data_IF_382545886336
#
_entry.id   IF_382545886336
#
_cell.length_a   1.000
_cell.length_b   1.000
_cell.length_c   1.000
_cell.angle_alpha   90.00
_cell.angle_beta   90.00
_cell.angle_gamma   90.00
#
_symmetry.space_group_name_H-M   'P 1'
#
loop_
_entity.id
_entity.type
_entity.pdbx_description
1 polymer ?
#
# COMPACT_ATOMS: atom_id res chain seq x y z
N UNK A 1 -13.66 -52.04 -3.10
CA UNK A 1 -13.97 -50.73 -3.36
C UNK A 1 -12.85 -49.11 -2.78
N UNK A 2 -11.88 -48.89 -3.69
CA UNK A 2 -11.36 -48.04 -3.77
C UNK A 2 -11.87 -46.42 -3.64
N UNK A 3 -11.91 -45.82 -2.35
CA UNK A 3 -12.18 -44.55 -2.51
C UNK A 3 -11.09 -43.80 -2.92
N UNK A 4 -11.39 -42.95 -4.34
CA UNK A 4 -10.03 -42.09 -4.74
C UNK A 4 -10.07 -41.09 -3.53
N UNK A 5 -9.00 -40.31 -3.07
CA UNK A 5 -8.50 -39.24 -2.50
C UNK A 5 -8.46 -38.28 -3.79
N UNK A 6 -9.50 -37.24 -3.54
CA UNK A 6 -9.09 -36.14 -4.31
C UNK A 6 -7.55 -35.20 -3.60
N UNK A 7 -6.96 -34.77 -4.78
CA UNK A 7 -5.35 -34.11 -4.43
C UNK A 7 -6.10 -32.71 -3.88
N UNK A 8 -5.45 -32.13 -2.94
CA UNK A 8 -5.51 -30.94 -2.40
C UNK A 8 -5.20 -30.01 -3.49
N UNK A 9 -6.32 -28.99 -3.74
CA UNK A 9 -6.24 -28.44 -4.56
C UNK A 9 -5.39 -26.84 -4.11
N UNK A 10 -4.52 -27.54 -4.92
CA UNK A 10 -2.70 -26.17 -4.24
C UNK A 10 -3.33 -24.99 -5.22
N UNK A 11 -4.13 -24.45 -4.35
CA UNK A 11 -4.27 -22.83 -4.70
C UNK A 11 -2.59 -22.07 -4.42
N UNK A 12 -1.87 -22.23 -5.25
CA UNK A 12 -0.69 -21.21 -5.27
C UNK A 12 -1.17 -19.93 -5.35
N UNK A 13 -1.86 -19.22 -4.41
CA UNK A 13 -1.88 -17.83 -4.16
C UNK A 13 -0.61 -16.86 -4.63
N UNK A 14 -0.50 -16.57 -6.31
CA UNK A 14 0.88 -15.66 -6.84
C UNK A 14 0.65 -14.52 -5.77
N UNK A 15 2.05 -14.33 -5.28
CA UNK A 15 2.61 -13.20 -4.63
C UNK A 15 1.86 -11.75 -5.48
N UNK A 16 1.14 -10.94 -5.17
CA UNK A 16 0.81 -9.73 -5.44
C UNK A 16 1.78 -8.93 -6.22
N UNK A 17 1.87 -8.20 -7.51
CA UNK A 17 2.88 -7.16 -8.10
C UNK A 17 3.14 -6.35 -6.95
N UNK A 18 4.10 -6.04 -6.49
CA UNK A 18 4.46 -5.15 -5.33
C UNK A 18 4.74 -3.52 -6.41
N UNK A 19 4.49 -2.46 -5.91
CA UNK A 19 5.04 -1.44 -6.07
C UNK A 19 5.99 -0.72 -5.42
N UNK A 20 7.09 -0.82 -5.65
CA UNK A 20 8.49 -0.29 -4.92
C UNK A 20 9.08 1.09 -4.94
N UNK A 21 9.05 1.72 -3.69
CA UNK A 21 9.46 2.76 -4.09
C UNK A 21 11.05 3.00 -2.90
N UNK A 22 11.85 3.46 -2.99
CA UNK A 22 13.09 3.59 -1.93
C UNK A 22 12.51 4.99 -1.45
N UNK A 23 13.30 5.14 -0.03
CA UNK A 23 12.90 6.80 0.75
C UNK A 23 14.27 6.37 1.99
N UNK A 24 14.61 7.54 2.15
CA UNK A 24 15.75 7.81 3.36
C UNK A 24 14.77 8.58 4.58
N UNK A 25 15.17 8.04 5.64
CA UNK A 25 14.86 8.26 6.53
C UNK A 25 15.74 10.11 7.09
N UNK A 26 14.76 10.95 7.07
CA UNK A 26 15.29 12.31 7.33
C UNK A 26 15.12 12.83 8.91
N UNK A 27 15.93 13.62 9.24
CA UNK A 27 15.79 14.45 10.73
C UNK A 27 14.03 14.46 10.68
N UNK A 28 14.03 15.03 9.88
CA UNK A 28 12.53 15.26 10.31
C UNK A 28 11.44 14.24 10.56
N UNK A 29 11.85 12.93 10.23
CA UNK A 29 10.93 11.49 10.57
C UNK A 29 10.91 11.37 12.06
N UNK A 30 12.21 11.53 12.62
CA UNK A 30 12.77 11.16 13.84
C UNK A 30 12.75 11.61 15.31
N UNK A 31 12.19 10.71 16.28
CA UNK A 31 12.03 11.91 17.47
C UNK A 31 13.16 11.82 18.45
N UNK A 32 13.37 11.98 19.37
CA UNK A 32 14.26 12.06 20.67
C UNK A 32 15.17 11.22 20.89
N UNK A 33 14.97 9.97 20.34
CA UNK A 33 15.40 8.31 20.39
C UNK A 33 16.49 8.48 19.19
N UNK A 34 16.05 9.00 18.57
CA UNK A 34 16.68 8.98 16.54
C UNK A 34 16.03 7.51 15.89
N UNK A 35 14.84 7.31 16.04
CA UNK A 35 13.93 6.17 15.16
C UNK A 35 13.08 7.13 14.93
N UNK A 36 12.09 6.52 14.01
CA UNK A 36 11.17 7.22 13.02
C UNK A 36 9.45 7.01 14.19
N UNK A 37 9.52 7.98 14.71
CA UNK A 37 8.23 8.70 15.20
C UNK A 37 7.09 7.98 14.42
N UNK A 38 6.44 7.39 15.38
CA UNK A 38 5.33 6.29 14.83
C UNK A 38 4.30 7.00 13.71
N UNK A 39 3.93 8.31 13.53
CA UNK A 39 3.39 9.21 12.97
C UNK A 39 4.13 9.35 11.75
N UNK A 40 5.07 9.49 11.40
CA UNK A 40 6.31 9.88 10.57
C UNK A 40 5.90 8.24 9.10
N UNK A 41 5.77 7.58 9.72
CA UNK A 41 5.39 6.33 9.35
C UNK A 41 4.48 7.05 7.86
N UNK A 42 3.27 7.52 8.21
CA UNK A 42 2.25 7.93 7.15
C UNK A 42 3.01 8.50 5.77
N UNK A 43 3.75 9.15 6.17
CA UNK A 43 5.03 10.07 4.91
C UNK A 43 4.73 9.09 4.23
N UNK A 44 5.73 7.69 4.83
CA UNK A 44 6.56 7.09 3.63
C UNK A 44 5.29 5.78 3.14
N UNK A 45 4.19 6.03 3.12
CA UNK A 45 2.84 5.20 3.06
C UNK A 45 2.40 6.01 1.97
N UNK A 46 2.40 7.34 2.19
CA UNK A 46 1.40 8.71 1.47
C UNK A 46 2.44 8.37 -0.11
N UNK A 47 3.63 8.69 -0.16
CA UNK A 47 5.04 8.73 -1.02
C UNK A 47 4.35 7.31 -1.76
N UNK A 48 4.33 6.07 -1.31
CA UNK A 48 4.29 4.82 -1.89
C UNK A 48 3.02 4.63 -2.93
N UNK A 49 1.60 5.20 -1.83
CA UNK A 49 0.81 5.27 -2.55
C UNK A 49 0.60 6.54 -4.00
N UNK A 50 1.00 7.18 -4.01
CA UNK A 50 0.73 8.58 -4.51
C UNK A 50 1.70 7.75 -5.57
N UNK A 51 2.99 7.72 -5.70
CA UNK A 51 3.86 6.81 -6.93
C UNK A 51 3.11 5.55 -7.77
N UNK A 52 2.32 4.81 -6.89
CA UNK A 52 1.93 3.95 -7.60
C UNK A 52 0.72 3.71 -8.32
N UNK A 53 0.02 5.73 -7.83
CA UNK A 53 -1.59 5.90 -9.19
C UNK A 53 -0.48 6.82 -10.00
N UNK A 54 0.16 7.01 -9.90
CA UNK A 54 1.04 8.15 -11.14
C UNK A 54 1.62 7.07 -12.00
N UNK A 55 2.44 5.52 -11.44
CA UNK A 55 2.46 5.06 -12.33
C UNK A 55 1.61 4.29 -13.11
N UNK A 56 0.25 3.81 -12.73
CA UNK A 56 -0.80 3.46 -13.31
C UNK A 56 -1.72 4.44 -13.96
N UNK A 57 -1.24 5.32 -14.12
CA UNK A 57 -1.94 6.33 -14.65
C UNK A 57 -2.93 7.05 -14.34
N UNK A 58 -3.21 7.10 -13.00
CA UNK A 58 -4.13 7.39 -12.42
C UNK A 58 -3.72 8.09 -11.27
N UNK A 59 -2.93 9.77 -11.73
CA UNK A 59 -2.46 10.73 -10.59
C UNK A 59 -3.50 11.17 -9.79
N UNK A 60 -3.44 11.50 -9.14
CA UNK A 60 -4.86 12.05 -7.80
C UNK A 60 -5.30 13.40 -8.36
N UNK A 61 -4.50 14.58 -8.85
CA UNK A 61 -5.17 15.00 -9.74
C UNK A 61 -6.32 14.41 -11.08
N UNK A 62 -6.14 13.51 -11.60
CA UNK A 62 -6.60 12.67 -12.29
C UNK A 62 -7.89 11.99 -11.86
N UNK A 63 -7.65 11.27 -10.96
CA UNK A 63 -9.08 10.97 -9.97
C UNK A 63 -9.99 11.41 -9.57
N UNK A 64 -9.27 12.73 -9.15
CA UNK A 64 -10.05 13.44 -8.48
C UNK A 64 -11.01 14.67 -9.29
N UNK A 65 -10.72 15.22 -10.78
CA UNK A 65 -10.57 16.34 -11.72
C UNK A 65 -11.78 15.22 -12.67
N UNK A 66 -11.05 14.30 -12.95
CA UNK A 66 -11.48 13.62 -14.33
C UNK A 66 -12.62 12.31 -14.12
N UNK A 67 -12.37 11.81 -12.98
CA UNK A 67 -13.81 11.08 -11.94
C UNK A 67 -14.71 11.32 -11.31
N UNK A 68 -14.23 12.88 -10.98
CA UNK A 68 -14.85 13.81 -9.80
C UNK A 68 -15.89 12.39 -8.34
N UNK A 69 -14.27 12.04 -7.93
CA UNK A 69 -14.40 11.48 -7.01
C UNK A 69 -13.80 12.19 -5.38
N UNK A 70 -13.59 11.85 -4.53
CA UNK A 70 -13.20 11.56 -3.18
C UNK A 70 -12.74 10.35 -2.81
N UNK A 71 -11.11 10.05 -2.51
CA UNK A 71 -11.13 8.50 -1.83
C UNK A 71 -10.44 9.23 -0.20
N UNK A 72 -11.63 9.23 0.54
CA UNK A 72 -11.00 9.34 2.27
C UNK A 72 -10.37 8.50 2.49
N UNK A 73 -9.94 8.24 3.47
CA UNK A 73 -9.04 6.91 4.41
C UNK A 73 -10.41 6.75 5.75
N UNK A 74 -10.60 5.39 5.34
CA UNK A 74 -11.69 5.33 6.75
C UNK A 74 -11.54 4.76 7.50
N UNK A 75 -10.07 3.61 7.05
CA UNK A 75 -9.11 2.65 8.32
C UNK A 75 -8.00 2.92 8.10
N UNK A 76 -6.85 3.06 8.99
CA UNK A 76 -5.60 2.81 9.16
C UNK A 76 -5.01 1.77 10.30
N UNK A 77 -4.38 0.69 9.44
CA UNK A 77 -3.64 -0.07 10.40
C UNK A 77 -2.12 -0.27 10.56
N UNK A 78 -1.68 0.03 11.62
CA UNK A 78 0.56 -0.27 11.19
C UNK A 78 0.75 -1.26 12.47
N UNK A 79 1.56 -1.92 12.05
CA UNK A 79 2.29 -3.53 13.02
C UNK A 79 3.74 -2.48 13.14
N UNK A 80 4.56 -2.05 13.67
CA UNK A 80 5.92 -1.78 14.42
C UNK A 80 6.69 -2.96 14.41
N UNK A 81 7.26 -4.00 14.07
CA UNK A 81 8.22 -4.86 14.14
C UNK A 81 9.68 -4.89 14.59
N UNK A 82 9.99 -3.84 13.87
CA UNK A 82 11.55 -3.02 13.81
C UNK A 82 11.98 -1.64 14.56
N UNK A 83 12.66 -1.22 14.64
CA UNK A 83 12.96 0.20 14.60
C UNK A 83 13.80 0.29 13.17
N UNK A 84 13.63 1.46 12.83
CA UNK A 84 14.39 2.15 11.37
C UNK A 84 14.86 3.54 12.20
N UNK A 85 16.03 4.19 11.80
CA UNK A 85 17.02 5.02 12.28
C UNK A 85 17.01 6.08 11.22
N UNK A 86 17.43 7.40 11.94
CA UNK A 86 18.07 8.62 10.76
C UNK A 86 19.20 7.63 10.25
N UNK A 87 19.03 8.49 8.76
CA UNK A 87 19.62 7.78 7.57
C UNK A 87 19.48 6.56 7.41
N UNK A 88 19.21 5.89 7.73
CA UNK A 88 18.51 4.42 7.30
C UNK A 88 18.01 4.63 6.09
N UNK A 89 18.51 3.56 4.52
CA UNK A 89 17.45 3.75 3.59
C UNK A 89 16.07 2.43 3.69
N UNK A 90 14.94 2.96 3.47
CA UNK A 90 13.92 1.94 3.33
C UNK A 90 13.59 1.31 1.90
N UNK A 91 12.77 0.32 1.96
CA UNK A 91 12.14 -0.29 0.81
C UNK A 91 11.10 0.29 1.26
N UNK A 92 10.10 0.64 0.82
CA UNK A 92 8.33 0.65 1.04
C UNK A 92 7.80 -0.14 -0.42
N UNK A 93 6.81 -1.19 0.00
CA UNK A 93 6.52 -1.69 -1.53
C UNK A 93 4.65 -1.16 -0.72
N UNK A 94 4.25 -1.51 -1.90
CA UNK A 94 2.40 -1.13 -1.53
C UNK A 94 1.80 -2.07 -3.19
N UNK A 95 0.83 -2.55 -2.56
CA UNK A 95 0.11 -3.20 -3.22
C UNK A 95 -1.64 -2.67 -3.23
N UNK A 96 -2.72 -3.32 -3.96
CA UNK A 96 -3.62 -3.29 -3.89
C UNK A 96 -4.40 -4.78 -3.29
N UNK A 97 -4.19 -4.77 -1.82
CA UNK A 97 -5.36 -5.62 -1.16
C UNK A 97 -6.22 -6.74 -1.84
N UNK A 98 -7.29 -5.56 -1.96
CA UNK A 98 -8.51 -5.98 -2.44
C UNK A 98 -9.37 -4.29 -3.12
N UNK A 99 -10.13 -4.68 -4.00
CA UNK A 99 -10.91 -3.67 -4.62
C UNK A 99 -11.90 -4.17 -4.43
N UNK A 100 -13.15 -3.19 -3.14
CA UNK A 100 -14.47 -3.72 -3.10
C UNK A 100 -15.41 -2.73 -4.12
N UNK A 101 -17.27 -2.95 -3.64
CA UNK A 101 -17.62 -2.25 -4.52
C UNK A 101 -17.41 -0.72 -4.51
N UNK A 102 -17.12 -0.20 -3.35
CA UNK A 102 -16.96 1.19 -3.08
C UNK A 102 -15.74 1.67 -2.25
N UNK A 103 -14.80 0.69 -2.46
CA UNK A 103 -13.94 0.64 -1.33
C UNK A 103 -12.90 0.28 -2.10
N UNK A 104 -11.29 0.54 -1.39
CA UNK A 104 -9.95 0.17 -1.87
C UNK A 104 -9.39 -0.47 -0.98
N UNK A 105 -8.61 -1.55 -0.86
CA UNK A 105 -7.49 -1.88 0.37
C UNK A 105 -5.92 -1.69 -0.22
N UNK A 106 -5.20 -0.95 0.61
CA UNK A 106 -3.47 -0.65 -0.28
C UNK A 106 -2.99 -1.79 1.36
N UNK A 107 -2.04 -2.17 0.86
CA UNK A 107 -1.27 -2.53 1.99
C UNK A 107 0.33 -2.58 1.48
N UNK A 108 0.80 -2.61 2.56
CA UNK A 108 2.13 -1.42 2.56
C UNK A 108 2.96 -2.76 3.24
N UNK A 109 4.22 -2.86 3.04
CA UNK A 109 5.47 -2.96 3.72
C UNK A 109 6.75 -2.29 3.64
N UNK A 110 7.49 -2.22 5.00
CA UNK A 110 8.76 -1.59 5.18
C UNK A 110 10.04 -2.65 5.22
N UNK A 111 10.73 -2.64 4.66
CA UNK A 111 12.28 -3.10 5.26
C UNK A 111 13.73 -2.06 4.94
N UNK A 112 14.38 -2.94 5.48
CA UNK A 112 15.50 -1.56 5.56
C UNK A 112 16.39 -2.29 4.22
N UNK A 113 16.81 -1.27 3.43
CA UNK A 113 18.33 -1.71 2.63
C UNK A 113 19.93 -1.60 3.22
N UNK A 114 20.15 -3.00 3.54
CA UNK A 114 21.92 -3.03 3.52
C UNK A 114 22.84 -1.18 2.97
N UNK A 115 23.77 -1.64 3.14
CA UNK A 115 24.97 -0.40 2.70
C UNK A 115 25.11 -1.23 1.11
N UNK A 116 24.87 -2.51 0.89
CA UNK A 116 25.26 -3.25 -0.44
C UNK A 116 24.16 -2.78 -1.14
N UNK A 117 23.22 -2.48 -1.20
CA UNK A 117 21.86 -2.41 -1.57
C UNK A 117 20.92 -3.54 -1.64
N UNK A 118 21.54 -4.71 -0.57
CA UNK A 118 20.61 -5.80 -0.39
C UNK A 118 19.53 -5.84 0.58
N UNK A 119 18.39 -6.08 0.52
CA UNK A 119 16.84 -5.61 1.40
C UNK A 119 17.31 -6.93 2.28
N UNK A 120 17.07 -5.90 3.85
CA UNK A 120 17.18 -7.11 5.14
C UNK A 120 15.76 -7.92 4.49
N UNK A 121 15.87 -8.94 5.03
CA UNK A 121 14.80 -10.27 5.19
C UNK A 121 13.52 -9.77 6.41
N UNK A 122 14.03 -8.85 7.71
CA UNK A 122 13.17 -8.95 8.46
C UNK A 122 12.57 -7.28 7.82
N UNK A 123 10.94 -7.61 8.01
CA UNK A 123 10.22 -6.46 7.92
C UNK A 123 10.20 -5.13 9.33
N UNK A 124 10.19 -3.85 9.14
CA UNK A 124 10.20 -2.67 9.98
C UNK A 124 8.69 -2.74 10.47
N UNK A 125 7.88 -2.29 9.25
CA UNK A 125 6.34 -2.33 9.94
C UNK A 125 5.96 -2.67 8.38
N UNK A 126 4.25 -3.37 8.39
CA UNK A 126 3.33 -3.43 8.09
C UNK A 126 2.11 -2.54 8.25
N UNK A 127 1.69 -2.07 6.80
CA UNK A 127 0.49 -1.43 7.44
C UNK A 127 -0.82 -1.75 6.00
N UNK A 128 -1.79 -1.61 6.49
CA UNK A 128 -3.04 -1.07 5.34
C UNK A 128 -4.15 -0.31 5.52
N UNK A 129 -4.46 0.98 4.66
CA UNK A 129 -5.40 1.64 4.35
C UNK A 129 -6.73 1.11 4.08
N UNK A 130 -7.92 1.68 4.16
CA UNK A 130 -8.79 1.36 3.59
C UNK A 130 -9.49 2.67 3.28
N UNK A 131 -9.60 3.04 1.80
CA UNK A 131 -9.98 4.61 1.05
C UNK A 131 -10.93 3.67 0.52
N UNK A 132 -12.42 5.11 0.54
CA UNK A 132 -13.70 4.80 0.26
C UNK A 132 -14.14 5.70 -0.99
N UNK A 133 -14.91 5.36 -2.12
CA UNK A 133 -15.35 6.28 -3.22
C UNK A 133 -16.05 6.98 -2.97
N UNK A 134 -16.11 8.40 -2.79
CA UNK A 134 -17.07 8.80 -2.28
C UNK A 134 -17.39 10.04 -3.48
N UNK A 135 -18.54 10.54 -3.47
CA UNK A 135 -19.23 11.89 -4.14
C UNK A 135 -18.46 13.16 -3.79
N UNK A 136 -17.90 14.27 -4.70
CA UNK A 136 -17.27 15.13 -4.28
C UNK A 136 -18.38 15.99 -3.02
N UNK A 137 -19.56 15.98 -3.66
CA UNK A 137 -20.65 17.02 -3.13
C UNK A 137 -21.20 16.42 -2.06
N UNK A 138 -21.40 15.56 -1.52
CA UNK A 138 -22.37 14.78 -1.02
C UNK A 138 -21.48 13.93 0.48
N UNK A 139 -19.97 13.54 -0.19
CA UNK A 139 -19.80 12.71 0.53
C UNK A 139 -20.45 10.89 0.52
N UNK A 140 -21.33 11.22 0.01
CA UNK A 140 -21.89 9.28 -0.09
C UNK A 140 -20.97 8.53 -0.86
N UNK A 141 -20.70 7.25 -0.66
CA UNK A 141 -20.31 6.22 -0.80
C UNK A 141 -20.92 5.92 -2.02
N UNK A 142 -20.13 6.00 -3.17
CA UNK A 142 -20.03 5.11 -4.75
C UNK A 142 -19.54 3.76 -5.18
N UNK A 143 -19.67 3.62 -6.35
CA UNK A 143 -18.60 2.22 -6.66
C UNK A 143 -17.30 3.06 -7.15
N UNK A 144 -16.38 2.41 -6.71
CA UNK A 144 -15.22 2.31 -7.62
C UNK A 144 -15.36 2.44 -8.93
N UNK A 145 -14.77 3.78 -9.82
CA UNK A 145 -15.07 3.82 -11.31
C UNK A 145 -14.12 2.58 -11.77
N UNK A 146 -14.79 2.23 -12.56
CA UNK A 146 -14.33 0.97 -13.46
C UNK A 146 -13.03 1.60 -14.34
N UNK A 147 -12.76 2.41 -14.74
CA UNK A 147 -11.02 3.11 -15.20
C UNK A 147 -10.18 2.97 -14.12
N UNK A 148 -10.57 3.56 -12.58
CA UNK A 148 -9.45 3.16 -11.97
C UNK A 148 -9.54 1.66 -11.52
N UNK A 149 -10.24 1.26 -11.04
CA UNK A 149 -10.52 -0.33 -10.86
C UNK A 149 -9.41 -1.12 -11.67
N UNK A 150 -9.54 -1.23 -13.37
CA UNK A 150 -8.52 -1.61 -14.46
C UNK A 150 -7.17 -1.14 -14.36
N UNK A 151 -7.28 0.24 -13.98
CA UNK A 151 -5.90 1.00 -13.99
C UNK A 151 -5.06 0.16 -13.16
N UNK A 152 -5.62 -0.27 -11.17
CA UNK A 152 -5.01 -1.18 -10.56
C UNK A 152 -4.81 -2.26 -10.26
N UNK A 153 -5.79 -3.04 -11.10
CA UNK A 153 -5.76 -4.31 -11.52
C UNK A 153 -4.31 -4.92 -11.42
N UNK A 154 -3.12 -4.42 -12.39
CA UNK A 154 -1.64 -5.29 -12.27
C UNK A 154 -1.31 -5.38 -10.82
N UNK A 155 -1.78 -4.34 -10.14
CA UNK A 155 -0.80 -4.95 -8.62
C UNK A 155 -1.91 -4.81 -7.34
N UNK A 156 -3.19 -5.59 -7.85
CA UNK A 156 -4.42 -6.14 -7.43
C UNK A 156 -4.52 -7.57 -6.87
N UNK A 157 -3.96 -8.43 -5.82
CA UNK A 157 -4.05 -9.46 -5.35
C UNK A 157 -4.95 -10.48 -6.07
N UNK A 158 -4.70 -11.47 -6.44
CA UNK A 158 -5.59 -12.10 -6.69
C UNK A 158 -6.28 -13.11 -6.13
#
# INVERSE_FOLDING_TARGET
MGRGLCPPLNIQMTEPKKFIIEERVLWGDVDAARIIFYGSYIRFFEIAETELFRVVGMPYGKVFDELDIWLPRVHLECDFRRVAQLDDLLEVSVYVGNVGKTSLRLDFEVRRKGPDGSVEEGLIATAHFVLVAVRRDTLDPISVPEELRRALAPYTRS
#
